data_IF_133583372036
#
_entry.id   IF_133583372036
#
_cell.length_a   1.000
_cell.length_b   1.000
_cell.length_c   1.000
_cell.angle_alpha   90.00
_cell.angle_beta   90.00
_cell.angle_gamma   90.00
#
_symmetry.space_group_name_H-M   'P 1'
#
loop_
_entity.id
_entity.type
_entity.pdbx_description
1 polymer ?
#
# COMPACT_ATOMS: atom_id res chain seq x y z
N UNK A 1 6.40 -4.29 -13.78
CA UNK A 1 4.75 -4.41 -13.54
C UNK A 1 4.47 -3.01 -12.87
N UNK A 2 3.64 -1.97 -13.10
CA UNK A 2 3.43 -0.83 -13.06
C UNK A 2 2.62 -0.21 -11.87
N UNK A 3 3.19 -0.18 -10.09
CA UNK A 3 2.50 0.33 -9.31
C UNK A 3 0.92 0.98 -9.68
N UNK A 4 0.08 1.28 -10.64
CA UNK A 4 -0.31 1.86 -10.70
C UNK A 4 -1.60 0.88 -10.67
N UNK A 5 -1.39 -0.13 -11.85
CA UNK A 5 -1.64 -1.22 -11.92
C UNK A 5 -1.74 -2.23 -11.31
N UNK A 6 -1.05 -2.62 -10.83
CA UNK A 6 -1.26 -3.07 -9.53
C UNK A 6 -2.32 -2.48 -8.43
N UNK A 7 -1.97 -1.56 -7.86
CA UNK A 7 -3.44 -1.37 -6.55
C UNK A 7 -4.37 -1.15 -7.62
N UNK A 8 -4.64 -1.07 -8.84
CA UNK A 8 -5.67 -0.88 -9.37
C UNK A 8 -6.15 -2.18 -9.30
N UNK A 9 -5.84 -3.28 -9.31
CA UNK A 9 -6.25 -4.68 -9.90
C UNK A 9 -6.41 -5.18 -8.05
N UNK A 10 -5.40 -4.80 -7.44
CA UNK A 10 -5.88 -5.16 -6.11
C UNK A 10 -6.98 -4.54 -5.01
N UNK A 11 -7.22 -3.31 -5.60
CA UNK A 11 -8.02 -2.44 -4.85
C UNK A 11 -9.57 -1.52 -5.63
N UNK A 12 -8.78 -1.75 -7.01
CA UNK A 12 -10.22 -0.93 -8.06
C UNK A 12 -9.84 0.16 -7.51
N UNK A 13 -8.06 0.78 -7.13
CA UNK A 13 -8.28 2.66 -6.83
C UNK A 13 -7.17 2.86 -8.42
N UNK A 14 -7.87 3.90 -8.46
CA UNK A 14 -6.88 4.39 -9.75
C UNK A 14 -5.96 5.61 -8.80
N UNK A 15 -4.83 5.48 -8.85
CA UNK A 15 -4.10 6.29 -8.59
C UNK A 15 -2.96 6.96 -9.46
N UNK A 16 -2.48 8.46 -9.26
CA UNK A 16 -1.91 9.56 -10.20
C UNK A 16 -0.56 9.02 -9.95
N UNK A 17 0.01 8.85 -9.32
CA UNK A 17 1.58 8.62 -8.71
C UNK A 17 1.79 6.90 -9.30
N UNK A 18 3.54 6.54 -9.77
CA UNK A 18 4.01 5.65 -10.05
C UNK A 18 4.96 5.24 -8.79
N UNK A 19 5.22 6.44 -7.96
CA UNK A 19 6.18 6.74 -6.54
C UNK A 19 5.21 5.97 -5.74
N UNK A 20 5.94 5.06 -4.81
CA UNK A 20 4.65 3.95 -4.03
C UNK A 20 5.53 4.82 -3.03
N UNK A 21 6.22 5.26 -2.44
CA UNK A 21 6.82 6.31 -1.31
C UNK A 21 5.70 7.32 -1.03
N UNK A 22 5.60 8.74 -1.95
CA UNK A 22 4.93 9.37 -2.17
C UNK A 22 3.15 9.02 -2.20
N UNK A 23 3.18 8.06 -2.60
CA UNK A 23 1.53 7.13 -2.20
C UNK A 23 1.66 6.79 -1.04
N UNK A 24 2.50 6.61 0.05
CA UNK A 24 2.90 6.44 1.38
C UNK A 24 2.52 7.31 2.18
N UNK A 25 3.69 8.16 1.75
CA UNK A 25 3.19 9.57 2.25
C UNK A 25 2.70 10.00 2.80
N UNK A 26 1.69 10.35 1.25
CA UNK A 26 0.53 11.53 1.27
C UNK A 26 -0.65 10.82 0.10
N UNK A 27 -1.80 9.46 0.18
CA UNK A 27 -2.25 9.34 -0.64
C UNK A 27 -3.22 9.75 -1.01
N UNK A 28 -3.75 10.74 -0.11
CA UNK A 28 -5.05 11.86 -0.75
C UNK A 28 -4.36 12.59 -1.69
N UNK A 29 -3.43 13.00 -1.99
CA UNK A 29 -2.50 13.87 -3.09
C UNK A 29 -2.71 13.21 -4.57
N UNK A 30 -2.92 11.75 -4.56
CA UNK A 30 -2.94 10.94 -5.87
C UNK A 30 -4.44 10.00 -6.01
N UNK A 31 -5.03 10.23 -5.44
CA UNK A 31 -6.23 9.61 -5.37
C UNK A 31 -7.47 10.44 -5.70
N UNK A 32 -8.25 10.53 -6.66
CA UNK A 32 -9.48 10.76 -7.02
C UNK A 32 -10.75 10.60 -5.83
N UNK A 33 -10.68 9.99 -4.69
CA UNK A 33 -11.53 10.03 -4.06
C UNK A 33 -11.03 9.85 -2.59
N UNK A 34 -11.64 10.49 -1.30
CA UNK A 34 -11.29 10.34 -0.04
C UNK A 34 -11.64 8.68 0.44
N UNK A 35 -12.79 8.28 0.10
CA UNK A 35 -12.66 7.14 0.53
C UNK A 35 -11.73 5.47 -0.21
N UNK A 36 -10.69 6.17 -0.85
CA UNK A 36 -9.89 5.33 -1.25
C UNK A 36 -8.83 5.31 -0.63
N UNK A 37 -8.57 6.60 -0.03
CA UNK A 37 -7.06 7.10 0.89
C UNK A 37 -7.37 6.14 2.30
N UNK A 38 -8.42 5.40 2.61
CA UNK A 38 -8.28 4.65 3.70
C UNK A 38 -8.10 3.45 3.41
N UNK A 39 -8.47 2.92 2.27
CA UNK A 39 -8.46 1.83 1.74
C UNK A 39 -6.58 1.21 1.90
N UNK A 40 -5.85 2.59 1.24
CA UNK A 40 -4.87 2.60 0.78
C UNK A 40 -3.72 2.85 2.01
N UNK A 41 -4.21 3.19 2.92
CA UNK A 41 -3.69 3.45 4.41
C UNK A 41 -4.05 1.99 4.92
N UNK A 42 -4.78 1.37 4.92
CA UNK A 42 -4.61 0.03 5.43
C UNK A 42 -3.92 -1.23 5.02
N UNK A 43 -3.98 -1.08 3.53
CA UNK A 43 -3.15 -1.82 2.52
C UNK A 43 -2.08 -1.50 3.17
N UNK A 44 -0.97 -0.39 3.30
CA UNK A 44 0.29 0.09 3.45
C UNK A 44 0.33 -0.35 4.68
N UNK A 45 -0.16 -0.25 5.52
CA UNK A 45 -0.33 -1.03 7.22
C UNK A 45 -0.62 -2.49 7.30
N UNK A 46 -1.03 -3.16 6.80
CA UNK A 46 -1.14 -4.77 6.30
C UNK A 46 0.35 -5.06 5.62
N UNK A 47 0.99 -4.21 4.69
CA UNK A 47 2.59 -4.47 4.27
C UNK A 47 3.48 -4.31 5.41
N UNK A 48 3.16 -3.46 6.18
CA UNK A 48 4.37 -3.11 7.16
C UNK A 48 3.96 -4.17 8.38
N UNK A 49 2.81 -4.62 8.60
CA UNK A 49 2.57 -5.81 9.55
C UNK A 49 2.99 -7.23 8.81
N UNK A 50 3.00 -7.66 7.60
CA UNK A 50 3.00 -8.04 7.25
C UNK A 50 4.94 -8.41 7.56
N UNK A 51 5.62 -7.18 6.90
CA UNK A 51 7.03 -7.44 7.51
C UNK A 51 7.40 -7.50 8.78
N UNK A 52 6.69 -6.93 9.40
CA UNK A 52 6.89 -7.39 10.94
C UNK A 52 6.70 -9.05 11.40
N UNK A 53 5.46 -9.42 10.51
CA UNK A 53 5.51 -10.89 11.23
C UNK A 53 6.26 -11.57 10.11
N UNK A 54 7.54 -11.22 9.08
CA UNK A 54 8.50 -11.73 8.58
C UNK A 54 9.51 -12.49 9.71
N UNK A 55 9.87 -11.24 10.79
CA UNK A 55 11.05 -11.34 11.38
C UNK A 55 11.12 -12.15 13.13
N UNK A 56 9.85 -12.60 12.90
CA UNK A 56 9.91 -13.70 14.06
C UNK A 56 9.86 -15.05 13.68
N UNK A 57 10.56 -15.49 12.41
CA UNK A 57 10.61 -16.98 12.02
C UNK A 57 11.79 -17.23 12.08
N UNK A 58 13.39 -16.56 12.88
CA UNK A 58 14.56 -17.49 13.31
C UNK A 58 14.43 -17.75 14.71
N UNK A 59 13.44 -19.02 14.53
CA UNK A 59 13.64 -20.11 16.08
C UNK A 59 14.53 -20.29 16.35
N UNK A 60 15.13 -19.53 17.06
CA UNK A 60 16.30 -20.02 18.48
C UNK A 60 15.54 -21.06 19.21
N UNK A 61 15.20 -22.68 18.49
CA UNK A 61 15.32 -24.06 18.94
C UNK A 61 16.95 -24.17 19.96
#
# INVERSE_FOLDING_TARGET
MNIKNLIKTLLDIEVNTEDILKLRENPKEYIAKEEDAEKLKDLFLLMDLAEDQEVDKDGNY
#
